data_IF_585125207626
#
_entry.id   IF_585125207626
#
_cell.length_a   1.000
_cell.length_b   1.000
_cell.length_c   1.000
_cell.angle_alpha   90.00
_cell.angle_beta   90.00
_cell.angle_gamma   90.00
#
_symmetry.space_group_name_H-M   'P 1'
#
loop_
_entity.id
_entity.type
_entity.pdbx_description
1 polymer ?
#
# COMPACT_ATOMS: atom_id res chain seq x y z
N UNK A 1 22.32 2.74 14.98
CA UNK A 1 22.90 3.08 13.72
C UNK A 1 24.18 2.59 13.62
N UNK A 2 24.68 1.61 14.55
CA UNK A 2 25.97 1.41 14.43
C UNK A 2 26.07 -0.18 13.84
N UNK A 3 24.53 -0.85 14.32
CA UNK A 3 24.88 -2.38 14.03
C UNK A 3 24.36 -2.51 12.45
N UNK A 4 23.81 -1.77 11.79
CA UNK A 4 23.20 -1.20 10.61
C UNK A 4 24.33 -1.05 9.93
N UNK A 5 25.60 0.08 9.73
CA UNK A 5 26.33 -0.08 9.73
C UNK A 5 27.23 -1.38 9.35
N UNK A 6 27.66 -2.76 10.25
CA UNK A 6 28.38 -3.73 10.27
C UNK A 6 27.47 -4.67 9.58
N UNK A 7 26.18 -4.45 9.43
CA UNK A 7 25.46 -5.35 8.44
C UNK A 7 25.52 -5.48 7.18
N UNK A 8 25.97 -3.70 6.60
CA UNK A 8 26.08 -3.28 5.81
C UNK A 8 27.49 -3.60 5.08
N UNK A 9 28.67 -3.57 5.79
CA UNK A 9 29.49 -3.87 5.63
C UNK A 9 29.70 -5.35 5.94
N UNK A 10 29.41 -6.38 6.86
CA UNK A 10 29.01 -7.70 5.98
C UNK A 10 28.83 -8.08 5.01
N UNK A 11 27.43 -7.74 4.75
CA UNK A 11 26.81 -8.07 3.36
C UNK A 11 27.69 -7.02 2.12
N UNK A 12 28.35 -6.44 2.32
CA UNK A 12 29.02 -5.85 1.15
C UNK A 12 30.24 -6.40 1.20
N UNK A 13 30.84 -6.66 2.52
CA UNK A 13 32.35 -7.30 2.19
C UNK A 13 32.09 -8.84 1.75
N UNK A 14 31.23 -9.72 2.17
CA UNK A 14 31.01 -11.16 2.34
C UNK A 14 30.29 -11.44 0.39
N UNK A 15 29.55 -10.44 0.19
CA UNK A 15 28.88 -10.83 -1.13
C UNK A 15 28.98 -9.96 -2.64
N UNK A 16 29.77 -8.79 -2.01
CA UNK A 16 30.38 -8.20 -3.32
C UNK A 16 32.15 -8.06 -3.10
N UNK A 17 33.18 -8.48 -1.80
CA UNK A 17 34.44 -9.02 -2.19
C UNK A 17 34.85 -9.63 -3.21
N UNK A 18 33.92 -10.33 -4.01
CA UNK A 18 34.30 -11.17 -5.50
C UNK A 18 34.13 -9.64 -6.25
N UNK A 19 33.06 -8.75 -5.98
CA UNK A 19 33.31 -7.55 -7.07
C UNK A 19 34.31 -6.46 -6.73
N UNK A 20 35.35 -7.24 -6.49
CA UNK A 20 36.47 -6.03 -6.16
C UNK A 20 36.80 -5.46 -7.33
N UNK A 21 37.12 -6.01 -8.24
CA UNK A 21 37.68 -5.61 -9.93
C UNK A 21 36.23 -4.51 -10.39
N UNK A 22 35.05 -4.78 -9.78
CA UNK A 22 33.85 -3.62 -10.34
C UNK A 22 33.38 -2.24 -9.71
N UNK A 23 34.39 -2.06 -8.43
CA UNK A 23 34.83 -1.04 -7.72
C UNK A 23 35.21 0.19 -8.37
N UNK A 24 36.43 0.25 -9.18
CA UNK A 24 37.07 0.82 -10.12
C UNK A 24 36.21 1.36 -10.94
N UNK A 25 34.94 0.47 -11.80
CA UNK A 25 34.38 0.51 -12.97
C UNK A 25 32.89 1.25 -12.34
N UNK A 26 32.49 0.97 -11.13
CA UNK A 26 31.19 1.89 -10.10
C UNK A 26 32.02 3.54 -10.01
N UNK A 27 32.95 3.84 -9.30
CA UNK A 27 33.74 4.59 -9.37
C UNK A 27 34.30 5.52 -10.76
N UNK A 28 34.55 5.39 -11.65
CA UNK A 28 34.57 5.39 -13.21
C UNK A 28 33.74 6.04 -13.53
N UNK A 29 32.59 5.23 -13.66
CA UNK A 29 31.42 5.70 -14.55
C UNK A 29 30.31 6.12 -13.46
N UNK A 30 30.25 7.31 -13.72
CA UNK A 30 28.83 8.15 -13.26
C UNK A 30 27.55 7.48 -13.92
N UNK A 31 26.78 6.90 -13.36
CA UNK A 31 25.78 6.59 -13.59
C UNK A 31 25.02 7.45 -14.56
N UNK A 32 25.35 6.80 -15.47
CA UNK A 32 24.86 7.26 -17.17
C UNK A 32 23.30 7.63 -16.85
N UNK A 33 22.51 7.30 -16.05
CA UNK A 33 21.11 7.50 -15.36
C UNK A 33 21.10 8.66 -14.72
N UNK A 34 21.45 9.43 -14.90
CA UNK A 34 20.32 10.89 -14.45
C UNK A 34 18.99 10.23 -14.45
N UNK A 35 17.87 10.35 -13.35
CA UNK A 35 16.55 9.48 -14.10
C UNK A 35 16.02 10.58 -15.18
N UNK A 36 16.29 10.39 -15.94
CA UNK A 36 15.54 10.95 -17.44
C UNK A 36 14.09 10.89 -16.78
N UNK A 37 13.07 11.66 -16.08
CA UNK A 37 12.06 12.21 -16.47
C UNK A 37 11.65 12.59 -18.02
N UNK A 38 11.45 10.99 -18.77
CA UNK A 38 10.83 11.25 -20.26
C UNK A 38 9.39 12.05 -19.54
N UNK A 39 9.52 13.29 -20.09
CA UNK A 39 8.20 13.99 -20.18
C UNK A 39 7.22 13.09 -21.17
N UNK A 40 6.03 12.15 -20.19
CA UNK A 40 5.21 11.83 -21.04
C UNK A 40 4.42 12.58 -22.17
N UNK A 41 4.63 12.74 -23.30
CA UNK A 41 4.67 13.79 -24.07
C UNK A 41 3.06 14.56 -23.77
N UNK A 42 3.04 15.83 -23.08
CA UNK A 42 1.84 15.55 -23.11
C UNK A 42 0.75 16.30 -24.11
N UNK A 43 -0.39 15.41 -23.90
CA UNK A 43 -1.22 15.17 -24.81
C UNK A 43 -1.96 16.63 -24.03
N UNK A 44 -1.91 17.71 -25.00
CA UNK A 44 -2.60 18.60 -24.90
C UNK A 44 -2.15 19.31 -24.08
N UNK A 45 -0.83 20.78 -24.83
CA UNK A 45 -0.95 21.97 -24.26
C UNK A 45 -2.36 22.32 -23.88
N UNK A 46 -2.15 22.19 -22.21
CA UNK A 46 -3.50 23.03 -21.69
C UNK A 46 -2.84 24.05 -20.98
N UNK A 47 -3.34 25.16 -21.30
CA UNK A 47 -3.07 26.43 -20.59
C UNK A 47 -2.66 26.35 -19.47
N UNK A 48 -1.84 26.99 -19.03
CA UNK A 48 -1.52 27.41 -16.81
C UNK A 48 -2.51 26.07 -16.28
N UNK A 49 -2.01 25.45 -15.32
CA UNK A 49 -3.24 24.69 -14.79
C UNK A 49 -2.85 25.85 -13.23
N UNK A 50 -4.30 26.98 -13.31
CA UNK A 50 -4.19 27.02 -11.82
C UNK A 50 -4.69 25.80 -10.88
N UNK A 51 -4.25 25.94 -9.79
CA UNK A 51 -4.23 24.74 -9.15
C UNK A 51 -5.56 24.53 -7.99
N UNK A 52 -6.22 25.09 -9.07
CA UNK A 52 -7.64 24.57 -8.40
C UNK A 52 -8.70 24.37 -9.63
N UNK A 53 -8.19 23.69 -10.56
CA UNK A 53 -9.09 22.79 -11.68
C UNK A 53 -9.54 21.74 -11.02
N UNK A 54 -10.82 21.92 -10.74
CA UNK A 54 -12.35 21.26 -10.59
C UNK A 54 -12.12 20.20 -12.21
N UNK A 55 -11.68 19.01 -12.36
CA UNK A 55 -11.94 18.32 -13.31
C UNK A 55 -13.42 18.44 -13.61
N UNK A 56 -13.56 18.85 -14.97
CA UNK A 56 -14.82 18.99 -15.58
C UNK A 56 -15.96 17.81 -15.50
N UNK A 57 -17.10 17.77 -15.86
CA UNK A 57 -17.51 16.12 -15.40
C UNK A 57 -17.62 15.28 -16.65
N UNK A 58 -17.56 16.05 -17.74
CA UNK A 58 -17.18 15.44 -19.50
C UNK A 58 -15.58 14.39 -18.98
N UNK A 59 -14.30 15.15 -18.23
CA UNK A 59 -13.17 14.65 -18.54
C UNK A 59 -13.15 13.42 -17.46
N UNK A 60 -13.73 13.76 -16.39
CA UNK A 60 -13.88 13.04 -15.82
C UNK A 60 -15.06 11.68 -16.01
N UNK A 61 -16.08 11.45 -16.77
CA UNK A 61 -16.92 10.90 -17.75
C UNK A 61 -16.27 9.99 -18.61
N UNK A 62 -15.00 10.80 -19.81
CA UNK A 62 -14.01 9.94 -20.61
C UNK A 62 -13.29 9.08 -19.56
N UNK A 63 -12.50 9.55 -18.46
CA UNK A 63 -11.47 8.87 -17.84
C UNK A 63 -12.21 7.76 -17.28
N UNK A 64 -13.36 7.59 -16.97
CA UNK A 64 -14.04 6.92 -15.81
C UNK A 64 -14.43 5.48 -17.79
N UNK A 65 -14.74 6.09 -18.62
CA UNK A 65 -14.90 5.27 -19.74
C UNK A 65 -13.98 4.33 -20.21
N UNK A 66 -12.44 5.21 -20.24
CA UNK A 66 -10.70 4.66 -20.59
C UNK A 66 -11.01 3.74 -19.48
N UNK A 67 -11.34 3.93 -18.13
CA UNK A 67 -11.03 2.57 -17.36
C UNK A 67 -11.76 1.60 -16.68
N UNK A 68 -13.56 1.72 -17.46
CA UNK A 68 -13.94 0.44 -17.72
C UNK A 68 -13.54 -0.30 -18.69
N UNK A 69 -12.79 -0.18 -19.68
CA UNK A 69 -12.11 -0.84 -20.67
C UNK A 69 -10.91 -2.11 -20.59
N UNK A 70 -10.57 -1.62 -19.12
CA UNK A 70 -10.13 -2.51 -18.64
C UNK A 70 -10.32 -3.91 -17.84
N UNK A 71 -10.15 -4.78 -17.42
CA UNK A 71 -10.29 -6.18 -17.22
C UNK A 71 -11.05 -5.69 -15.26
N UNK A 72 -12.66 -6.26 -15.07
CA UNK A 72 -12.87 -5.49 -13.84
C UNK A 72 -12.56 -6.72 -13.03
N UNK A 73 -11.98 -6.27 -11.63
CA UNK A 73 -11.85 -7.48 -10.83
C UNK A 73 -12.78 -8.41 -10.72
N UNK A 74 -12.32 -9.07 -10.02
CA UNK A 74 -13.94 -10.58 -9.66
C UNK A 74 -14.58 -10.00 -8.20
N UNK A 75 -13.96 -9.17 -7.46
CA UNK A 75 -14.50 -8.61 -6.22
C UNK A 75 -14.62 -6.99 -6.81
N UNK A 76 -15.08 -6.62 -5.76
CA UNK A 76 -15.74 -4.86 -5.23
C UNK A 76 -14.77 -3.91 -5.55
N UNK A 77 -14.54 -3.08 -7.02
CA UNK A 77 -13.65 -1.81 -6.75
C UNK A 77 -14.23 -0.95 -5.91
N UNK A 78 -13.33 0.16 -5.73
CA UNK A 78 -13.37 1.16 -5.48
C UNK A 78 -14.71 2.09 -5.54
N UNK A 79 -15.03 1.59 -6.80
CA UNK A 79 -16.25 2.70 -7.51
C UNK A 79 -17.08 1.62 -7.16
N UNK A 80 -17.63 0.70 -7.06
CA UNK A 80 -18.51 -0.51 -6.55
C UNK A 80 -18.94 -0.42 -4.70
N UNK A 81 -17.64 0.12 -4.10
CA UNK A 81 -18.13 0.38 -2.57
C UNK A 81 -18.86 1.49 -2.77
N UNK A 82 -18.12 2.73 -3.31
CA UNK A 82 -18.78 3.90 -3.27
C UNK A 82 -20.47 4.20 -3.88
N UNK A 83 -20.83 3.03 -5.18
CA UNK A 83 -21.64 3.18 -5.41
C UNK A 83 -23.01 2.31 -4.44
N UNK A 84 -22.39 1.46 -3.89
CA UNK A 84 -23.50 0.64 -2.45
C UNK A 84 -23.29 1.50 -1.78
N UNK A 85 -22.91 2.55 -1.18
CA UNK A 85 -22.31 3.49 -0.28
C UNK A 85 -23.79 4.38 -0.35
N UNK A 86 -23.46 5.47 -1.72
CA UNK A 86 -24.56 6.42 -2.17
C UNK A 86 -25.80 5.71 -2.24
N UNK A 87 -26.13 4.79 -2.77
CA UNK A 87 -27.57 4.12 -3.02
C UNK A 87 -27.99 3.74 -1.61
N UNK A 88 -27.22 3.80 -0.35
CA UNK A 88 -27.89 3.22 1.07
C UNK A 88 -27.49 1.42 0.61
N UNK A 89 -27.32 0.94 -0.30
CA UNK A 89 -27.33 -0.72 -0.24
C UNK A 89 -26.49 -1.20 0.55
N UNK A 90 -25.50 -0.72 1.04
CA UNK A 90 -24.57 -1.17 2.44
C UNK A 90 -23.61 -0.01 3.08
N UNK A 91 -23.86 -0.10 4.49
CA UNK A 91 -22.82 1.39 4.98
C UNK A 91 -21.69 0.85 5.04
N UNK A 92 -20.20 1.77 5.14
CA UNK A 92 -19.39 1.36 5.55
C UNK A 92 -19.39 0.45 6.65
N UNK A 93 -20.18 0.64 7.60
CA UNK A 93 -20.24 0.01 8.97
C UNK A 93 -20.59 -1.24 8.77
N UNK A 94 -21.61 -1.55 8.23
CA UNK A 94 -21.84 -3.07 7.98
C UNK A 94 -20.53 -3.67 7.17
N UNK A 95 -20.11 -3.13 6.19
CA UNK A 95 -18.42 -4.03 5.80
C UNK A 95 -17.53 -3.91 6.49
N UNK A 96 -17.55 -3.00 7.50
CA UNK A 96 -16.42 -3.41 8.65
C UNK A 96 -16.46 -4.24 9.80
N UNK A 97 -18.49 -3.99 10.12
CA UNK A 97 -18.66 -5.62 11.11
C UNK A 97 -18.57 -6.84 9.72
N UNK A 98 -18.63 -7.12 8.86
CA UNK A 98 -18.48 -7.84 8.41
C UNK A 98 -17.03 -9.04 8.26
N UNK A 99 -15.99 -7.78 7.78
CA UNK A 99 -14.86 -8.25 7.13
C UNK A 99 -14.13 -7.91 9.12
N UNK A 100 -14.01 -7.81 9.89
CA UNK A 100 -13.74 -7.87 11.43
C UNK A 100 -13.67 -9.53 11.63
N UNK A 101 -14.52 -10.08 11.74
CA UNK A 101 -14.59 -11.36 12.22
C UNK A 101 -13.46 -12.32 11.74
N UNK A 102 -13.41 -12.18 9.71
CA UNK A 102 -12.41 -12.79 9.10
C UNK A 102 -11.22 -12.31 9.29
N UNK A 103 -10.88 -11.20 9.49
CA UNK A 103 -9.21 -10.74 9.80
C UNK A 103 -8.36 -10.77 10.84
N UNK A 104 -9.23 -11.06 12.00
CA UNK A 104 -8.84 -10.90 13.47
C UNK A 104 -8.21 -12.47 13.54
N UNK A 105 -6.75 -11.96 14.23
CA UNK A 105 -6.18 -13.26 14.97
C UNK A 105 -6.42 -13.52 16.39
N UNK A 106 -6.83 -11.86 17.39
CA UNK A 106 -7.44 -12.19 18.42
C UNK A 106 -8.36 -12.82 18.97
N UNK A 107 -9.01 -14.13 17.91
CA UNK A 107 -10.32 -14.24 18.16
C UNK A 107 -10.67 -16.10 18.45
N UNK A 108 -10.80 -16.64 19.36
CA UNK A 108 -11.17 -17.96 19.72
C UNK A 108 -10.72 -19.22 18.42
N UNK A 109 -11.21 -18.68 16.96
CA UNK A 109 -11.37 -19.52 15.84
C UNK A 109 -10.97 -18.55 14.68
N UNK A 110 -9.44 -18.40 14.70
CA UNK A 110 -8.85 -17.66 13.46
C UNK A 110 -9.53 -18.02 12.19
N UNK A 111 -9.31 -17.65 10.99
CA UNK A 111 -9.59 -17.71 9.86
C UNK A 111 -8.44 -17.78 9.36
N UNK A 112 -8.14 -18.22 7.84
CA UNK A 112 -7.41 -18.32 7.03
C UNK A 112 -7.20 -17.08 6.78
N UNK A 113 -8.29 -15.95 6.57
CA UNK A 113 -7.91 -14.53 5.85
C UNK A 113 -7.11 -13.74 7.08
N UNK A 114 -7.03 -14.23 8.51
CA UNK A 114 -6.48 -13.76 9.75
C UNK A 114 -4.87 -13.84 9.50
N UNK A 115 -4.46 -14.60 8.78
CA UNK A 115 -2.63 -14.88 8.38
C UNK A 115 -2.21 -13.56 7.75
N UNK A 116 -3.24 -13.04 6.75
CA UNK A 116 -2.84 -11.91 6.10
C UNK A 116 -2.04 -10.26 6.96
N UNK A 117 -2.85 -10.72 8.27
CA UNK A 117 -3.85 -9.49 9.19
C UNK A 117 -2.31 -9.82 10.03
N UNK A 118 -1.75 -8.79 10.15
CA UNK A 118 -0.51 -9.02 11.47
C UNK A 118 -1.32 -8.22 12.29
N UNK A 119 -1.91 -7.22 12.58
CA UNK A 119 -2.51 -6.42 13.47
C UNK A 119 -3.53 -5.57 13.21
N UNK A 120 -4.81 -5.53 13.81
CA UNK A 120 -6.41 -4.81 13.82
C UNK A 120 -6.66 -4.42 15.20
N UNK A 121 -6.94 -3.27 14.84
CA UNK A 121 -7.43 -2.41 15.84
C UNK A 121 -8.95 -2.33 15.66
N UNK A 122 -9.36 -3.20 16.57
CA UNK A 122 -11.50 -3.03 16.05
C UNK A 122 -12.37 -1.60 16.89
N UNK A 123 -11.60 -1.00 17.61
CA UNK A 123 -12.00 0.00 18.32
C UNK A 123 -11.89 1.35 17.20
N UNK A 124 -10.42 1.18 16.76
CA UNK A 124 -10.66 2.39 15.25
C UNK A 124 -11.26 2.05 14.13
N UNK A 125 -11.34 0.67 13.48
CA UNK A 125 -12.06 0.43 12.09
C UNK A 125 -13.44 0.54 12.72
N UNK A 126 -13.96 0.69 13.76
CA UNK A 126 -15.49 0.74 14.29
C UNK A 126 -15.68 2.05 14.33
N UNK A 127 -14.73 2.80 15.26
CA UNK A 127 -14.92 4.88 14.82
C UNK A 127 -14.71 5.29 13.64
N UNK A 128 -13.91 4.91 12.63
CA UNK A 128 -13.54 5.25 11.59
C UNK A 128 -15.02 4.56 10.53
N UNK A 129 -15.30 3.41 10.57
CA UNK A 129 -16.41 3.19 9.93
C UNK A 129 -17.99 3.96 10.04
N UNK A 130 -18.13 3.93 11.50
CA UNK A 130 -19.18 4.83 11.59
C UNK A 130 -19.50 6.18 11.21
N UNK A 131 -18.41 7.21 11.19
CA UNK A 131 -17.70 8.13 10.68
C UNK A 131 -18.07 8.46 9.49
N UNK A 132 -18.11 7.34 9.17
CA UNK A 132 -18.08 7.57 7.40
C UNK A 132 -19.42 7.45 6.72
N UNK A 133 -20.02 6.03 7.65
CA UNK A 133 -21.70 5.93 7.88
C UNK A 133 -22.19 6.74 8.33
N UNK A 134 -22.06 8.08 8.93
CA UNK A 134 -22.51 9.15 8.71
C UNK A 134 -22.41 10.48 8.09
N UNK A 135 -21.32 10.36 7.24
CA UNK A 135 -20.95 11.13 6.47
C UNK A 135 -22.05 11.03 4.93
N UNK A 136 -22.01 9.61 4.78
CA UNK A 136 -23.30 9.40 3.63
C UNK A 136 -24.27 9.49 3.69
N UNK A 137 -24.72 9.28 5.27
CA UNK A 137 -26.23 9.72 5.47
C UNK A 137 -26.90 11.33 5.40
N UNK A 138 -25.49 11.86 5.80
CA UNK A 138 -25.60 13.33 5.82
C UNK A 138 -25.56 13.89 3.89
N UNK A 139 -25.00 13.28 3.43
CA UNK A 139 -24.90 13.56 1.95
C UNK A 139 -23.25 14.46 2.05
N UNK A 140 -22.83 13.89 3.09
CA UNK A 140 -21.11 14.77 2.91
C UNK A 140 -20.23 13.93 2.70
N UNK A 141 -19.96 13.11 1.60
CA UNK A 141 -19.27 12.34 1.33
C UNK A 141 -17.62 12.82 1.27
N UNK A 142 -16.31 12.45 1.63
CA UNK A 142 -15.67 12.99 1.52
C UNK A 142 -14.89 12.80 -0.12
N UNK A 143 -15.74 11.86 -0.55
CA UNK A 143 -14.83 11.72 -2.08
C UNK A 143 -14.96 10.05 -2.50
N UNK A 144 -13.70 9.14 -3.20
CA UNK A 144 -13.77 8.11 -3.39
C UNK A 144 -13.69 7.26 -3.19
N UNK A 145 -12.46 7.50 -2.04
CA UNK A 145 -11.95 6.71 -1.19
C UNK A 145 -12.81 6.26 0.27
N UNK A 146 -13.79 7.37 0.45
CA UNK A 146 -14.91 7.54 1.83
C UNK A 146 -15.46 5.90 2.16
N UNK A 147 -15.05 5.64 3.23
CA UNK A 147 -15.39 3.81 3.66
C UNK A 147 -15.20 2.82 2.73
N UNK A 148 -14.08 3.08 1.90
CA UNK A 148 -13.22 2.28 1.17
C UNK A 148 -12.37 1.55 2.44
N UNK A 149 -12.48 -0.22 2.69
CA UNK A 149 -11.82 -0.75 3.23
C UNK A 149 -10.53 -0.86 2.66
N UNK A 150 -9.41 -0.60 3.15
CA UNK A 150 -7.94 -0.40 3.12
C UNK A 150 -7.22 -1.09 3.91
N UNK A 151 -5.85 -1.63 3.90
CA UNK A 151 -4.98 -1.83 5.03
C UNK A 151 -3.85 -1.76 4.65
N UNK A 152 -2.32 -1.59 5.45
CA UNK A 152 -1.51 -1.11 4.93
C UNK A 152 -0.24 -2.49 5.49
N UNK A 153 1.03 -2.04 4.45
CA UNK A 153 1.93 -3.75 5.26
C UNK A 153 2.88 -3.08 6.20
N UNK A 154 3.14 -4.34 7.45
CA UNK A 154 3.88 -3.88 8.62
C UNK A 154 4.89 -3.38 8.45
N UNK A 155 5.31 -2.18 7.41
CA UNK A 155 6.63 -1.38 6.80
C UNK A 155 5.81 0.29 7.27
N UNK A 156 4.32 0.61 7.68
CA UNK A 156 3.59 1.85 7.55
C UNK A 156 4.01 1.88 9.22
N UNK A 157 4.44 2.83 9.53
CA UNK A 157 4.16 3.32 11.02
C UNK A 157 2.76 3.75 10.80
N UNK A 158 1.96 3.74 11.88
CA UNK A 158 0.13 4.28 11.94
C UNK A 158 0.64 4.29 13.54
N UNK A 159 -0.24 5.33 14.21
CA UNK A 159 -0.42 5.83 15.30
C UNK A 159 -1.50 4.19 16.03
N UNK A 160 -0.79 4.07 17.13
CA UNK A 160 -2.05 3.23 18.27
C UNK A 160 -1.64 1.66 17.39
N UNK A 161 -0.66 1.56 16.52
CA UNK A 161 -0.07 0.61 16.22
C UNK A 161 1.06 0.08 16.51
N UNK A 162 2.16 -1.00 16.83
CA UNK A 162 3.19 -1.46 16.19
C UNK A 162 3.63 -1.52 14.65
N UNK A 163 5.15 -1.28 14.47
CA UNK A 163 5.65 -1.34 13.72
C UNK A 163 6.56 -2.73 13.77
N UNK A 164 6.59 -3.83 13.75
CA UNK A 164 7.74 -5.46 13.66
C UNK A 164 8.13 -5.51 12.37
N UNK A 165 8.38 -4.89 11.37
CA UNK A 165 8.88 -5.19 9.98
C UNK A 165 8.72 -6.98 9.73
N UNK A 166 7.95 -7.36 10.06
CA UNK A 166 7.70 -8.99 9.88
C UNK A 166 8.00 -9.41 10.69
N UNK A 167 9.24 -8.83 11.95
CA UNK A 167 9.61 -9.75 12.97
C UNK A 167 9.17 -9.59 14.28
N UNK A 168 9.79 -10.78 14.83
CA UNK A 168 9.28 -10.79 16.87
C UNK A 168 9.70 -9.07 17.47
N UNK A 169 10.67 -8.54 17.21
CA UNK A 169 10.53 -7.42 17.63
C UNK A 169 9.57 -5.94 17.07
N UNK A 170 9.78 -4.86 17.90
CA UNK A 170 9.14 -4.03 17.93
C UNK A 170 9.77 -2.75 17.38
N UNK A 171 9.97 -2.10 16.41
CA UNK A 171 10.60 -0.95 15.57
C UNK A 171 10.22 0.24 15.94
N UNK A 172 8.91 0.04 16.02
CA UNK A 172 7.76 1.27 16.30
C UNK A 172 6.74 0.73 17.48
N UNK A 173 6.93 1.76 18.79
CA UNK A 173 6.09 1.71 19.83
C UNK A 173 4.77 2.51 19.52
N UNK A 174 3.68 2.13 19.61
CA UNK A 174 2.25 2.61 19.79
C UNK A 174 2.16 4.06 20.90
N UNK A 175 3.21 3.96 21.51
CA UNK A 175 3.54 4.40 22.73
C UNK A 175 4.35 5.89 22.93
N UNK A 176 5.10 5.91 21.78
CA UNK A 176 6.61 6.49 20.69
C UNK A 176 5.60 7.28 19.75
N UNK A 177 5.69 8.86 20.25
CA UNK A 177 5.15 9.99 19.14
C UNK A 177 5.78 10.54 17.96
N UNK A 178 5.91 9.03 16.87
CA UNK A 178 6.25 9.17 15.75
C UNK A 178 6.13 9.50 14.76
N UNK A 179 4.39 9.41 15.13
CA UNK A 179 3.08 10.14 14.20
C UNK A 179 2.68 8.68 12.83
N UNK A 180 1.81 8.87 12.39
CA UNK A 180 1.22 8.40 11.40
C UNK A 180 2.04 8.25 9.57
N UNK A 181 2.27 7.37 9.25
CA UNK A 181 3.13 7.66 7.79
C UNK A 181 2.28 8.28 6.52
N UNK A 182 2.90 8.94 5.97
CA UNK A 182 2.63 10.27 5.13
C UNK A 182 1.35 9.41 4.20
N UNK A 183 1.58 8.32 3.70
CA UNK A 183 0.46 8.05 2.78
C UNK A 183 -0.68 7.26 2.99
N UNK A 184 -0.57 6.86 4.83
CA UNK A 184 -0.99 6.39 5.24
C UNK A 184 -2.54 7.65 5.70
N UNK A 185 -2.01 8.86 6.30
CA UNK A 185 -2.53 9.80 6.57
C UNK A 185 -3.30 10.51 5.62
N UNK A 186 -2.93 10.07 4.37
CA UNK A 186 -3.55 11.06 2.80
C UNK A 186 -4.89 10.36 2.66
N UNK A 187 -4.99 8.84 3.28
CA UNK A 187 -5.83 7.75 2.58
C UNK A 187 -6.97 7.83 3.77
N UNK A 188 -6.80 8.37 5.46
CA UNK A 188 -7.89 8.35 6.53
C UNK A 188 -7.86 9.47 6.31
N UNK A 189 -7.46 10.68 5.44
CA UNK A 189 -7.92 12.50 5.42
C UNK A 189 -9.11 11.87 4.02
N UNK A 190 -8.49 10.92 3.43
CA UNK A 190 -9.74 10.77 1.99
C UNK A 190 -10.95 9.96 2.42
N UNK A 191 -11.13 9.94 4.10
CA UNK A 191 -11.72 8.94 4.51
C UNK A 191 -11.84 7.41 4.29
N UNK A 192 -10.91 6.62 3.66
CA UNK A 192 -10.22 5.16 3.55
C UNK A 192 -10.44 4.47 4.91
N UNK A 193 -11.22 3.55 5.10
CA UNK A 193 -11.49 2.93 6.25
C UNK A 193 -10.09 1.55 6.54
N UNK A 194 -8.86 2.31 7.47
CA UNK A 194 -7.50 0.97 7.34
C UNK A 194 -7.99 0.63 8.70
N UNK A 195 -8.08 -1.19 7.90
CA UNK A 195 -8.67 -2.40 8.99
C UNK A 195 -7.27 -2.96 10.03
N UNK A 196 -6.01 -2.35 9.41
CA UNK A 196 -4.62 -2.59 10.08
C UNK A 196 -3.50 -2.73 9.39
N UNK A 197 -3.00 -3.39 10.13
CA UNK A 197 -1.23 -3.81 9.32
C UNK A 197 -1.41 -5.31 8.78
N UNK A 198 -0.37 -4.91 7.33
CA UNK A 198 -0.68 -6.40 6.66
C UNK A 198 0.66 -7.20 7.20
N UNK A 199 0.81 -8.60 7.18
CA UNK A 199 1.73 -9.41 7.19
C UNK A 199 2.97 -9.66 5.85
N UNK A 200 4.18 -9.71 5.91
CA UNK A 200 5.47 -9.71 4.74
C UNK A 200 6.48 -10.36 5.61
N UNK A 201 7.32 -10.27 4.72
CA UNK A 201 8.45 -10.98 4.59
C UNK A 201 9.30 -10.20 5.58
N UNK A 202 9.88 -10.62 6.89
CA UNK A 202 10.76 -10.34 7.77
C UNK A 202 11.60 -9.38 7.11
N UNK A 203 12.01 -8.09 7.55
CA UNK A 203 12.32 -7.31 6.58
C UNK A 203 12.53 -7.02 5.03
N UNK A 204 11.66 -7.36 5.00
CA UNK A 204 11.13 -7.36 2.93
C UNK A 204 12.40 -8.00 2.40
N UNK A 205 13.27 -8.74 2.59
CA UNK A 205 14.45 -9.30 2.53
C UNK A 205 13.91 -10.33 1.48
N UNK A 206 12.82 -11.20 1.39
CA UNK A 206 12.61 -12.46 0.53
C UNK A 206 11.79 -11.78 -0.63
N UNK A 207 11.35 -12.95 -1.56
CA UNK A 207 10.35 -12.42 -2.50
C UNK A 207 8.95 -13.15 -2.44
N UNK A 208 9.36 -14.58 -1.39
CA UNK A 208 8.56 -15.93 -1.21
C UNK A 208 7.15 -15.02 -0.43
N UNK A 209 7.27 -14.24 0.44
CA UNK A 209 6.26 -13.81 1.63
C UNK A 209 6.52 -14.87 2.55
N UNK A 210 7.58 -15.87 3.09
CA UNK A 210 7.18 -16.80 3.78
C UNK A 210 7.79 -16.27 5.13
N UNK A 211 6.89 -16.38 5.74
CA UNK A 211 7.19 -16.06 7.44
C UNK A 211 6.64 -16.83 8.55
N UNK A 212 7.66 -17.59 9.32
CA UNK A 212 7.71 -18.11 10.42
C UNK A 212 7.54 -18.22 10.99
N UNK A 213 7.43 -16.54 11.54
CA UNK A 213 6.85 -16.26 13.13
C UNK A 213 5.47 -15.87 13.30
N UNK A 214 5.05 -15.38 12.13
CA UNK A 214 3.63 -14.85 12.15
C UNK A 214 2.62 -15.50 11.08
N UNK A 215 3.17 -16.50 10.17
CA UNK A 215 2.82 -17.46 9.61
C UNK A 215 2.88 -16.56 8.15
N UNK A 216 2.45 -17.35 7.06
CA UNK A 216 2.29 -17.12 5.58
C UNK A 216 1.28 -17.19 4.70
N UNK A 217 0.54 -16.26 4.49
CA UNK A 217 -1.06 -16.37 3.87
C UNK A 217 -0.36 -17.11 2.26
N UNK A 218 -1.39 -17.78 2.31
CA UNK A 218 -1.45 -18.79 1.21
C UNK A 218 -2.49 -18.51 -0.37
N UNK A 219 -1.74 -18.57 -1.34
CA UNK A 219 -2.18 -18.00 -2.86
C UNK A 219 -3.65 -18.28 -2.41
N UNK A 220 -4.50 -17.00 -2.50
CA UNK A 220 -5.98 -17.01 -2.75
C UNK A 220 -6.93 -18.18 -4.06
N UNK A 221 -6.12 -18.37 -5.12
CA UNK A 221 -6.28 -18.93 -6.09
C UNK A 221 -5.59 -20.84 -6.20
N UNK A 222 -5.04 -21.01 -5.32
CA UNK A 222 -4.48 -22.18 -4.49
C UNK A 222 -3.49 -22.27 -3.82
N UNK A 223 -3.71 -23.20 -2.04
CA UNK A 223 -3.32 -22.66 -1.12
C UNK A 223 -1.80 -23.78 -1.50
N UNK A 224 -1.16 -24.37 -2.38
CA UNK A 224 -0.18 -24.89 -2.30
C UNK A 224 0.77 -24.02 -3.23
N UNK A 225 0.48 -22.57 -3.03
CA UNK A 225 1.47 -21.45 -3.60
C UNK A 225 1.16 -20.84 -2.33
N UNK A 226 2.22 -19.87 -2.34
CA UNK A 226 2.71 -18.76 -1.84
C UNK A 226 2.25 -17.22 -2.55
N UNK A 227 1.81 -16.44 -1.96
CA UNK A 227 1.42 -15.00 -2.51
C UNK A 227 2.69 -14.41 -2.97
N UNK A 228 3.75 -14.57 -2.84
CA UNK A 228 4.61 -13.77 -2.99
C UNK A 228 5.10 -12.97 -2.41
N UNK A 229 6.36 -11.89 -2.24
CA UNK A 229 6.67 -10.97 -1.32
C UNK A 229 7.05 -9.96 -1.80
N UNK A 230 7.89 -9.08 -0.79
CA UNK A 230 7.41 -9.24 0.65
C UNK A 230 5.85 -8.83 1.09
N UNK A 231 5.34 -8.01 0.44
CA UNK A 231 4.14 -7.40 0.40
C UNK A 231 3.11 -8.81 0.29
N UNK A 232 3.51 -9.74 1.12
CA UNK A 232 2.80 -10.82 0.99
C UNK A 232 1.37 -10.65 1.32
N UNK A 233 0.92 -10.26 2.58
CA UNK A 233 -0.30 -10.08 3.49
C UNK A 233 -1.29 -8.85 2.26
N UNK A 234 -0.48 -8.06 1.65
CA UNK A 234 -1.25 -6.81 0.96
C UNK A 234 -1.58 -8.17 -0.03
N UNK A 235 -0.93 -8.42 -1.41
CA UNK A 235 -1.62 -9.05 -2.59
C UNK A 235 -2.39 -10.26 -2.04
N UNK A 236 -2.30 -10.86 -0.99
CA UNK A 236 -3.19 -11.96 -0.23
C UNK A 236 -5.03 -11.00 -0.23
N UNK A 237 -4.57 -9.99 0.38
CA UNK A 237 -5.99 -8.99 1.21
C UNK A 237 -6.70 -8.74 -0.15
N UNK A 238 -6.17 -8.05 -1.20
CA UNK A 238 -6.55 -7.91 -2.32
C UNK A 238 -7.14 -8.82 -3.28
N UNK A 239 -6.49 -10.21 -3.26
CA UNK A 239 -7.15 -11.14 -4.21
C UNK A 239 -7.84 -11.96 -4.00
N UNK A 240 -8.16 -11.71 -2.14
CA UNK A 240 -9.05 -12.58 -1.56
C UNK A 240 -10.10 -12.00 -1.61
N UNK A 241 -10.25 -10.74 -2.02
CA UNK A 241 -11.60 -10.23 -2.38
C UNK A 241 -12.03 -8.98 -1.01
N UNK A 242 -10.95 -9.03 -0.02
CA UNK A 242 -10.98 -8.42 1.46
C UNK A 242 -11.00 -6.50 1.64
N UNK A 243 -9.79 -6.41 1.00
CA UNK A 243 -9.89 -4.99 0.44
C UNK A 243 -9.55 -4.63 -0.96
N UNK A 244 -9.92 -3.87 -1.84
CA UNK A 244 -9.90 -3.29 -3.42
C UNK A 244 -8.46 -2.63 -3.23
N UNK A 245 -8.16 -2.21 -1.98
CA UNK A 245 -6.66 -1.39 -1.98
C UNK A 245 -6.17 -1.48 -0.81
N UNK A 246 -5.05 -1.59 -1.18
CA UNK A 246 -3.76 -1.59 -0.25
C UNK A 246 -2.26 -1.00 -0.23
N UNK A 247 -1.83 -0.99 0.83
CA UNK A 247 -0.69 -0.23 0.71
C UNK A 247 0.43 -1.40 0.75
N UNK A 248 1.62 -1.42 -0.13
CA UNK A 248 2.93 -1.77 0.03
C UNK A 248 3.92 -1.04 -0.30
N UNK A 249 5.15 -1.65 -0.38
CA UNK A 249 6.52 -1.54 -0.78
C UNK A 249 7.24 -2.38 -1.45
N UNK A 250 8.15 -1.80 -2.63
CA UNK A 250 9.13 -2.24 -3.20
C UNK A 250 10.47 -1.98 -3.11
N UNK A 251 11.42 -2.64 -2.82
CA UNK A 251 12.79 -2.60 -3.55
C UNK A 251 13.65 -3.29 -4.14
N UNK A 252 13.14 -4.89 -4.78
CA UNK A 252 12.99 -5.55 -5.53
C UNK A 252 12.52 -6.36 -6.26
N UNK A 253 11.33 -6.05 -5.92
CA UNK A 253 10.05 -6.61 -6.84
C UNK A 253 9.06 -6.92 -5.53
N UNK A 254 8.98 -6.36 -4.71
CA UNK A 254 7.92 -6.61 -3.76
C UNK A 254 6.28 -5.82 -3.20
N UNK A 255 6.12 -5.25 -4.51
CA UNK A 255 4.88 -4.70 -4.60
C UNK A 255 4.62 -5.85 -5.76
N UNK A 256 5.37 -5.26 -7.11
CA UNK A 256 5.07 -6.03 -8.64
C UNK A 256 5.23 -7.69 -8.72
N UNK A 257 5.71 -8.23 -7.39
CA UNK A 257 5.68 -9.90 -7.47
C UNK A 257 4.72 -10.67 -6.83
N UNK A 258 4.26 -9.88 -5.88
CA UNK A 258 2.76 -10.31 -5.42
C UNK A 258 1.94 -10.08 -5.95
N UNK A 259 1.71 -8.96 -6.33
CA UNK A 259 0.82 -8.25 -7.70
C UNK A 259 0.72 -9.69 -8.50
N UNK A 260 1.55 -10.17 -9.33
CA UNK A 260 1.97 -10.97 -10.01
C UNK A 260 0.95 -12.11 -10.09
N UNK A 261 1.93 -12.70 -8.89
CA UNK A 261 1.23 -14.21 -8.44
C UNK A 261 -0.28 -13.96 -7.64
N UNK A 262 -0.64 -13.26 -7.89
CA UNK A 262 -2.16 -13.37 -6.93
C UNK A 262 -2.90 -12.70 -8.01
N UNK A 263 -2.64 -12.12 -9.21
CA UNK A 263 -3.16 -11.41 -10.35
C UNK A 263 -4.09 -10.49 -10.08
N UNK A 264 -3.20 -9.59 -9.15
CA UNK A 264 -3.90 -8.25 -9.07
C UNK A 264 -3.42 -7.27 -9.14
N UNK A 265 -3.22 -5.90 -8.98
CA UNK A 265 -2.54 -4.72 -9.86
C UNK A 265 -1.98 -4.03 -8.79
N UNK A 266 -0.72 -3.64 -9.67
CA UNK A 266 0.74 -3.25 -8.57
C UNK A 266 1.57 -1.97 -9.08
N UNK A 267 1.33 -0.94 -7.99
CA UNK A 267 2.30 -0.07 -8.71
C UNK A 267 3.06 0.58 -8.04
N UNK A 268 4.60 0.30 -8.52
CA UNK A 268 6.12 0.88 -8.17
C UNK A 268 5.87 1.99 -9.00
N UNK A 269 5.48 3.32 -7.78
CA UNK A 269 6.22 4.79 -8.49
C UNK A 269 7.52 4.71 -8.95
N UNK A 270 8.01 5.86 -8.96
CA UNK A 270 9.29 6.07 -9.55
C UNK A 270 9.99 6.48 -8.34
N UNK A 271 10.75 6.24 -7.94
CA UNK A 271 11.81 6.51 -6.59
C UNK A 271 11.57 7.89 -6.20
N UNK A 272 11.43 7.86 -5.02
CA UNK A 272 10.70 9.43 -4.13
C UNK A 272 9.69 9.76 -3.71
N UNK A 273 8.90 9.19 -5.49
CA UNK A 273 7.62 9.81 -5.55
C UNK A 273 6.20 9.44 -3.95
N UNK A 274 6.76 8.85 -3.26
CA UNK A 274 6.28 8.78 -2.15
C UNK A 274 6.82 8.73 -1.69
N UNK A 275 6.57 9.44 0.23
CA UNK A 275 7.00 9.37 1.24
C UNK A 275 7.06 8.44 2.34
N UNK A 276 8.14 7.80 2.94
CA UNK A 276 8.28 6.97 3.88
C UNK A 276 8.06 7.54 5.32
N UNK A 277 8.10 9.29 5.50
CA UNK A 277 7.97 9.57 6.47
C UNK A 277 7.02 9.65 7.31
N UNK A 278 6.85 9.59 8.78
CA UNK A 278 7.72 9.58 9.41
C UNK A 278 8.27 8.03 9.58
N UNK A 279 7.92 7.03 8.77
CA UNK A 279 8.45 5.54 8.97
C UNK A 279 9.81 5.61 8.62
N UNK A 280 10.14 3.95 8.45
CA UNK A 280 11.61 3.81 8.26
C UNK A 280 11.34 3.35 6.48
N UNK A 281 12.57 3.57 5.82
CA UNK A 281 13.03 2.86 4.69
C UNK A 281 14.06 2.15 4.95
N UNK A 282 13.95 1.06 4.81
CA UNK A 282 15.26 0.02 4.72
C UNK A 282 16.27 -0.05 3.90
N UNK A 283 15.57 0.41 2.77
CA UNK A 283 16.38 0.75 1.59
C UNK A 283 16.18 1.91 0.53
N UNK A 284 16.73 3.03 1.29
CA UNK A 284 16.63 4.44 0.90
C UNK A 284 17.25 4.64 -0.64
N UNK A 285 18.00 3.72 -1.21
CA UNK A 285 18.44 3.79 -3.12
C UNK A 285 17.75 3.01 -3.44
N UNK A 286 16.80 2.20 -3.72
CA UNK A 286 16.01 1.67 -4.26
C UNK A 286 14.55 1.11 -3.94
N UNK A 287 13.84 1.58 -1.95
CA UNK A 287 12.48 0.98 -2.22
C UNK A 287 11.91 2.07 -2.24
N UNK A 288 10.67 1.52 -2.86
CA UNK A 288 9.54 2.64 -2.86
C UNK A 288 8.15 1.88 -2.30
N UNK A 289 7.65 3.36 -1.92
CA UNK A 289 6.08 2.55 -1.48
C UNK A 289 5.41 2.45 -2.20
N UNK A 290 4.16 1.95 -2.15
CA UNK A 290 3.10 2.24 -3.90
C UNK A 290 2.13 0.91 -3.63
N UNK A 291 0.91 1.14 -4.29
CA UNK A 291 -0.72 0.75 -3.78
C UNK A 291 -0.65 -0.64 -4.80
N UNK A 292 -1.00 -1.46 -4.27
CA UNK A 292 -1.65 -3.21 -4.69
C UNK A 292 -3.65 -2.32 -4.54
N UNK A 293 -3.90 -3.15 -6.03
CA UNK A 293 -5.57 -3.16 -6.04
C UNK A 293 -5.94 -3.89 -6.39
N UNK A 294 -7.26 -4.00 -6.59
CA UNK A 294 -8.12 -5.07 -7.45
C UNK A 294 -8.47 -4.89 -8.95
N UNK A 295 -8.09 -3.92 -9.42
CA UNK A 295 -8.41 -2.81 -10.53
C UNK A 295 -7.32 -1.94 -10.96
N UNK A 296 -7.41 -1.59 -12.32
CA UNK A 296 -6.87 -0.33 -12.35
C UNK A 296 -7.42 1.29 -12.44
N UNK A 297 -8.67 1.11 -12.40
CA UNK A 297 -9.69 2.70 -11.92
C UNK A 297 -9.11 2.63 -10.28
N UNK A 298 -8.99 1.38 -8.84
CA UNK A 298 -9.12 1.63 -7.35
C UNK A 298 -7.30 2.18 -7.62
N UNK A 299 -6.61 1.25 -8.50
CA UNK A 299 -5.43 2.09 -8.21
C UNK A 299 -5.17 2.88 -8.61
N UNK A 300 -5.61 3.91 -9.75
CA UNK A 300 -5.61 5.38 -9.90
C UNK A 300 -6.18 6.04 -8.64
N UNK A 301 -7.48 5.25 -8.45
CA UNK A 301 -8.07 6.05 -7.29
C UNK A 301 -7.10 6.61 -6.23
N UNK A 302 -6.51 5.45 -5.69
CA UNK A 302 -5.54 5.70 -5.00
C UNK A 302 -4.14 6.26 -4.33
N UNK A 303 -3.86 5.92 -5.88
CA UNK A 303 -2.53 6.41 -6.53
C UNK A 303 -2.54 7.94 -6.37
N UNK A 304 -4.01 8.32 -6.39
CA UNK A 304 -4.04 10.06 -6.32
C UNK A 304 -3.83 11.17 -5.56
N UNK A 305 -4.16 10.32 -4.34
CA UNK A 305 -4.67 10.61 -3.39
C UNK A 305 -3.09 10.44 -2.69
N UNK A 306 -2.41 9.65 -2.52
CA UNK A 306 -1.56 9.45 -1.62
C UNK A 306 -0.13 9.74 -2.61
N UNK A 307 -0.08 9.96 -3.81
CA UNK A 307 0.99 11.05 -4.63
C UNK A 307 1.23 12.01 -4.11
N UNK A 308 0.15 12.73 -3.06
CA UNK A 308 0.67 14.67 -2.73
C UNK A 308 1.67 14.93 -2.40
N UNK A 309 2.75 15.36 -2.70
CA UNK A 309 3.80 15.64 -2.51
C UNK A 309 4.08 16.26 -0.81
N UNK A 310 4.95 15.28 -0.19
CA UNK A 310 5.60 15.93 1.28
C UNK A 310 6.51 17.03 1.43
N UNK A 311 6.12 17.70 2.17
CA UNK A 311 7.06 19.07 2.46
C UNK A 311 8.71 19.10 2.11
N UNK A 312 9.37 17.27 2.42
CA UNK A 312 10.26 16.82 2.16
C UNK A 312 10.63 15.95 1.18
N UNK A 313 9.33 16.19 -0.23
CA UNK A 313 9.81 15.76 -1.11
C UNK A 313 10.52 16.36 -2.15
N UNK A 314 11.61 15.72 -2.88
CA UNK A 314 11.98 15.95 -4.40
C UNK A 314 11.31 16.39 -5.28
N UNK A 315 10.12 15.85 -5.55
CA UNK A 315 8.79 16.45 -6.27
C UNK A 315 8.22 16.95 -6.21
N UNK A 316 7.64 18.13 -7.07
CA UNK A 316 6.95 19.07 -6.94
C UNK A 316 5.10 18.33 -6.90
#
# INVERSE_FOLDING_TARGET
MEWFRFIREIIWHNTFSSLRGLRPFIEEYEPWFEPQVVPVPALVESNEVDGNARTTEAEEEERQTRLAAYPKAKYYSVSDYRKLYLSGTLTPTDVAEFLLPLIRRDVTNPTEHSTAFFETRVDKVRAAARESTLRYQEGRSLGPLDGVPTAVKDEYDMEGYRTSLGSRNTYYSPHEDHGTSWCVQKLEAAGAINLGKLSMHEFGLDTTGNNPIHGTPRNPYNRNYYTGGSSSGTGYAVAAGLIPIGLGSDGGGSIRIPSSLCGVFGLKPTHGRLSFRPGPNLSITCACLGPIASDISSLAAVFSVISVPHSSSPFP
#
